data_IF_654704927218
#
_entry.id   IF_654704927218
#
_cell.length_a   1.000
_cell.length_b   1.000
_cell.length_c   1.000
_cell.angle_alpha   90.00
_cell.angle_beta   90.00
_cell.angle_gamma   90.00
#
_symmetry.space_group_name_H-M   'P 1'
#
loop_
_entity.id
_entity.type
_entity.pdbx_description
1 polymer ?
#
# COMPACT_ATOMS: atom_id res chain seq x y z
N UNK A 1 25.28 -21.31 -32.13
CA UNK A 1 24.76 -20.23 -32.86
C UNK A 1 25.40 -19.63 -34.01
N UNK A 2 24.66 -19.72 -35.18
CA UNK A 2 25.25 -19.83 -36.43
C UNK A 2 26.24 -19.07 -36.81
N UNK A 3 27.51 -18.77 -37.50
CA UNK A 3 27.95 -18.11 -37.64
C UNK A 3 27.98 -16.60 -38.46
N UNK A 4 26.94 -16.80 -39.47
CA UNK A 4 25.90 -15.88 -40.23
C UNK A 4 25.58 -15.01 -38.94
N UNK A 5 24.97 -15.69 -38.12
CA UNK A 5 23.90 -14.84 -37.23
C UNK A 5 24.92 -13.95 -36.48
N UNK A 6 25.96 -14.58 -35.98
CA UNK A 6 26.73 -13.78 -35.52
C UNK A 6 27.35 -12.26 -36.23
N UNK A 7 27.60 -12.34 -37.81
CA UNK A 7 28.40 -11.54 -38.60
C UNK A 7 26.74 -10.16 -38.16
N UNK A 8 25.70 -10.98 -38.75
CA UNK A 8 24.75 -10.06 -38.49
C UNK A 8 24.66 -9.57 -37.68
N UNK A 9 24.29 -10.03 -36.22
CA UNK A 9 24.49 -9.09 -34.87
C UNK A 9 25.53 -8.13 -34.99
N UNK A 10 26.91 -8.27 -35.56
CA UNK A 10 27.68 -7.84 -35.42
C UNK A 10 27.71 -6.29 -36.03
N UNK A 11 26.97 -6.71 -37.66
CA UNK A 11 26.39 -5.51 -38.34
C UNK A 11 25.60 -4.34 -37.84
N UNK A 12 24.56 -5.04 -36.97
CA UNK A 12 23.40 -4.33 -35.94
C UNK A 12 24.11 -3.49 -35.28
N UNK A 13 24.81 -4.47 -34.33
CA UNK A 13 25.36 -3.50 -33.43
C UNK A 13 26.71 -2.15 -33.77
N UNK A 14 27.71 -2.77 -34.89
CA UNK A 14 28.03 -1.80 -35.97
C UNK A 14 27.30 -0.14 -36.09
N UNK A 15 26.19 -0.82 -36.85
CA UNK A 15 25.18 0.50 -37.32
C UNK A 15 24.85 0.78 -36.06
N UNK A 16 24.34 0.30 -35.17
CA UNK A 16 23.23 1.00 -33.90
C UNK A 16 24.74 2.25 -33.30
N UNK A 17 26.29 1.55 -32.92
CA UNK A 17 26.91 2.58 -32.68
C UNK A 17 27.35 3.69 -33.46
N UNK A 18 27.34 3.35 -34.86
CA UNK A 18 27.46 4.65 -35.53
C UNK A 18 26.65 5.47 -35.62
N UNK A 19 25.25 4.94 -35.64
CA UNK A 19 23.89 5.83 -35.49
C UNK A 19 24.33 6.35 -34.06
N UNK A 20 24.73 6.34 -33.30
CA UNK A 20 24.97 6.84 -31.78
C UNK A 20 26.03 7.79 -31.90
N UNK A 21 27.19 7.62 -32.31
CA UNK A 21 28.07 8.47 -32.52
C UNK A 21 27.48 9.56 -33.73
N UNK A 22 26.73 9.79 -34.60
CA UNK A 22 26.70 10.31 -35.55
C UNK A 22 25.53 11.73 -34.78
N UNK A 23 24.47 11.29 -33.35
CA UNK A 23 23.76 12.10 -33.21
C UNK A 23 24.60 12.69 -32.47
N UNK A 24 25.79 12.07 -31.43
CA UNK A 24 26.94 12.64 -30.81
C UNK A 24 27.71 13.56 -31.13
N UNK A 25 28.03 13.27 -32.38
CA UNK A 25 28.76 14.80 -33.22
C UNK A 25 27.81 16.13 -33.79
N UNK A 26 26.70 15.33 -34.11
CA UNK A 26 26.02 16.44 -35.28
C UNK A 26 24.58 16.66 -34.49
N UNK A 27 23.75 15.94 -33.70
CA UNK A 27 22.68 16.39 -32.75
C UNK A 27 22.92 16.37 -31.17
N UNK A 28 24.01 16.64 -30.43
CA UNK A 28 24.49 16.52 -29.50
C UNK A 28 23.32 17.36 -28.28
N UNK A 29 22.93 18.35 -28.73
CA UNK A 29 21.91 19.03 -28.09
C UNK A 29 20.99 17.79 -27.82
N UNK A 30 19.96 17.62 -28.38
CA UNK A 30 18.86 16.79 -28.49
C UNK A 30 18.71 15.07 -28.42
N UNK A 31 20.04 14.73 -28.29
CA UNK A 31 20.47 13.71 -27.53
C UNK A 31 20.30 13.94 -26.03
N UNK A 32 21.09 14.84 -25.67
CA UNK A 32 21.47 14.72 -24.09
C UNK A 32 19.85 15.20 -23.72
N UNK A 33 19.44 16.38 -24.42
CA UNK A 33 17.90 16.77 -23.84
C UNK A 33 16.59 15.58 -23.57
N UNK A 34 16.88 14.97 -24.76
CA UNK A 34 16.53 13.35 -24.82
C UNK A 34 16.70 12.80 -23.22
N UNK A 35 17.66 12.61 -23.14
CA UNK A 35 18.43 11.91 -22.18
C UNK A 35 18.03 12.15 -20.96
N UNK A 36 17.93 13.66 -20.83
CA UNK A 36 17.71 14.09 -19.37
C UNK A 36 15.98 13.58 -19.23
N UNK A 37 15.27 14.22 -20.22
CA UNK A 37 14.24 13.99 -20.01
C UNK A 37 13.70 12.52 -19.47
N UNK A 38 13.99 11.47 -20.24
CA UNK A 38 13.63 9.89 -20.26
C UNK A 38 13.97 9.47 -18.36
N UNK A 39 15.21 10.28 -18.45
CA UNK A 39 15.68 10.25 -16.86
C UNK A 39 15.20 10.71 -15.54
N UNK A 40 14.19 12.22 -16.34
CA UNK A 40 13.40 13.25 -15.61
C UNK A 40 12.54 11.68 -15.28
N UNK A 41 11.89 11.56 -16.44
CA UNK A 41 10.15 10.68 -16.46
C UNK A 41 10.38 9.32 -15.54
N UNK A 42 11.54 8.88 -15.47
CA UNK A 42 11.77 7.24 -15.22
C UNK A 42 11.73 8.02 -13.57
N UNK A 43 12.73 9.38 -12.85
CA UNK A 43 12.48 9.57 -11.48
C UNK A 43 11.08 9.29 -10.87
N UNK A 44 10.48 10.69 -12.11
CA UNK A 44 9.02 11.03 -11.47
C UNK A 44 8.06 9.89 -11.48
N UNK A 45 8.66 9.20 -12.25
CA UNK A 45 7.34 7.67 -12.10
C UNK A 45 7.87 6.83 -11.35
N UNK A 46 8.86 6.62 -11.20
CA UNK A 46 9.52 5.71 -10.09
C UNK A 46 8.77 6.52 -8.61
N UNK A 47 9.31 7.99 -8.16
CA UNK A 47 8.56 8.55 -7.03
C UNK A 47 7.24 8.56 -7.04
N UNK A 48 6.02 8.46 -8.09
CA UNK A 48 5.15 7.99 -8.42
C UNK A 48 4.51 6.91 -7.74
N UNK A 49 5.12 6.20 -7.90
CA UNK A 49 4.72 4.55 -7.98
C UNK A 49 5.37 4.62 -6.61
N UNK A 50 6.72 4.34 -6.30
CA UNK A 50 7.19 4.50 -4.80
C UNK A 50 6.02 5.20 -3.61
N UNK A 51 5.72 6.55 -3.69
CA UNK A 51 4.61 7.13 -3.23
C UNK A 51 3.25 6.34 -2.87
N UNK A 52 2.19 6.37 -4.29
CA UNK A 52 1.52 5.49 -4.34
C UNK A 52 1.41 3.98 -3.68
N UNK A 53 2.41 3.34 -3.98
CA UNK A 53 2.37 1.77 -3.72
C UNK A 53 2.86 1.34 -1.96
N UNK A 54 3.94 2.08 -2.16
CA UNK A 54 4.93 2.23 -0.55
C UNK A 54 4.54 3.23 0.35
N UNK A 55 4.38 4.42 0.06
CA UNK A 55 3.59 5.49 1.18
C UNK A 55 2.60 4.68 1.73
N UNK A 56 1.44 4.39 1.58
CA UNK A 56 0.63 3.50 2.33
C UNK A 56 0.41 2.75 3.29
N UNK A 57 1.61 1.65 2.83
CA UNK A 57 2.10 1.12 4.25
C UNK A 57 2.90 1.30 4.78
N UNK A 58 3.12 2.45 5.06
CA UNK A 58 4.54 3.07 6.16
C UNK A 58 3.92 4.04 7.01
N UNK A 59 2.12 3.86 7.20
CA UNK A 59 1.35 3.86 8.63
C UNK A 59 1.48 3.31 9.19
N UNK A 60 2.71 3.63 9.91
CA UNK A 60 3.32 2.14 11.09
C UNK A 60 2.88 2.54 12.49
N UNK A 61 1.69 3.28 12.47
CA UNK A 61 0.82 3.09 13.19
C UNK A 61 -0.61 2.18 13.42
N UNK A 62 -0.20 1.35 14.03
CA UNK A 62 -1.02 -0.02 13.88
C UNK A 62 -2.96 0.55 14.31
N UNK A 63 -3.68 0.57 13.02
CA UNK A 63 -5.07 1.37 13.14
C UNK A 63 -5.69 0.79 14.54
N UNK A 64 -5.51 -0.60 14.87
CA UNK A 64 -6.17 -1.18 15.37
C UNK A 64 -5.37 -1.09 16.95
N UNK A 65 -4.46 -0.34 17.26
CA UNK A 65 -3.77 0.36 18.60
C UNK A 65 -4.73 1.23 18.89
N UNK A 66 -4.57 2.46 17.75
CA UNK A 66 -4.80 3.43 18.17
C UNK A 66 -6.57 3.63 18.25
N UNK A 67 -7.31 2.48 18.14
CA UNK A 67 -8.86 2.06 18.11
C UNK A 67 -8.71 1.44 19.36
N UNK A 68 -7.79 1.07 20.19
CA UNK A 68 -7.53 0.19 21.24
C UNK A 68 -7.57 1.39 22.44
N UNK A 69 -6.40 1.90 22.38
CA UNK A 69 -6.30 3.18 23.01
C UNK A 69 -7.51 4.52 23.02
N UNK A 70 -8.12 4.31 21.88
CA UNK A 70 -8.82 5.22 22.24
C UNK A 70 -10.74 4.59 23.19
N UNK A 71 -10.24 3.42 22.79
CA UNK A 71 -11.59 2.38 23.44
C UNK A 71 -10.98 2.23 24.82
N UNK A 72 -9.68 2.23 25.24
CA UNK A 72 -9.34 1.79 26.71
C UNK A 72 -9.40 3.79 27.79
N UNK A 73 -9.19 4.75 26.67
CA UNK A 73 -9.47 5.87 27.33
C UNK A 73 -11.18 6.38 27.51
N UNK A 74 -12.21 6.08 26.58
CA UNK A 74 -13.35 5.65 26.56
C UNK A 74 -14.17 5.02 27.60
N UNK A 75 -13.15 4.10 28.20
CA UNK A 75 -13.83 3.05 29.14
C UNK A 75 -13.45 3.29 30.69
N UNK A 76 -12.19 4.05 30.76
CA UNK A 76 -11.51 3.93 32.38
C UNK A 76 -11.28 5.67 32.28
N UNK A 77 -11.05 6.39 30.99
CA UNK A 77 -10.49 7.68 31.10
C UNK A 77 -11.74 8.61 31.40
N UNK A 78 -12.87 8.48 32.45
CA UNK A 78 -13.54 8.99 32.80
C UNK A 78 -13.78 8.80 34.31
N UNK A 79 -12.94 8.17 35.07
CA UNK A 79 -12.79 8.04 36.86
C UNK A 79 -11.59 8.18 37.25
N UNK A 80 -10.97 9.63 36.67
CA UNK A 80 -9.74 9.86 37.25
C UNK A 80 -10.02 10.78 38.63
N UNK A 81 -11.43 10.64 38.94
CA UNK A 81 -11.72 11.55 40.42
C UNK A 81 -12.35 10.54 41.20
N UNK A 82 -12.53 9.43 41.31
CA UNK A 82 -13.05 8.44 42.36
C UNK A 82 -11.81 7.61 43.31
N UNK A 83 -11.76 8.68 43.93
CA UNK A 83 -10.88 7.99 45.72
C UNK A 83 -10.95 6.82 45.14
N UNK A 84 -9.64 5.75 45.79
CA UNK A 84 -9.61 4.75 45.65
C UNK A 84 -10.90 3.75 46.96
N UNK A 85 -11.59 2.89 46.54
CA UNK A 85 -12.42 2.22 47.11
C UNK A 85 -12.15 0.82 46.74
N UNK A 86 -11.26 -0.03 47.65
CA UNK A 86 -11.43 -1.43 47.39
C UNK A 86 -13.30 -2.05 47.38
N UNK A 87 -13.15 -3.06 45.91
CA UNK A 87 -14.32 -3.83 46.56
C UNK A 87 -13.68 -4.70 45.26
N UNK A 88 -13.35 -6.21 45.69
CA UNK A 88 -13.14 -7.44 45.37
C UNK A 88 -14.61 -7.92 45.32
N UNK A 89 -15.09 -7.69 43.89
CA UNK A 89 -16.11 -8.62 43.44
C UNK A 89 -16.46 -8.61 41.81
N UNK A 90 -16.32 -10.03 41.87
CA UNK A 90 -16.80 -10.12 40.24
C UNK A 90 -17.82 -9.94 39.78
N UNK A 91 -18.15 -9.09 38.79
CA UNK A 91 -19.12 -8.76 38.33
C UNK A 91 -19.87 -9.78 37.24
N UNK A 92 -20.84 -10.26 37.93
CA UNK A 92 -21.73 -11.32 36.75
C UNK A 92 -21.96 -10.47 35.74
N UNK A 93 -21.08 -11.37 34.70
CA UNK A 93 -21.86 -10.95 32.62
C UNK A 93 -23.22 -10.78 33.09
N UNK A 94 -24.04 -9.79 32.48
CA UNK A 94 -25.19 -9.28 32.07
C UNK A 94 -25.04 -9.83 30.93
N UNK A 95 -25.96 -10.94 30.76
CA UNK A 95 -26.34 -11.49 29.23
C UNK A 95 -27.54 -10.98 28.67
N UNK A 96 -27.61 -9.82 28.19
CA UNK A 96 -28.66 -9.22 27.49
C UNK A 96 -29.76 -10.30 26.52
N UNK A 97 -30.85 -10.23 27.29
CA UNK A 97 -31.75 -11.40 26.62
C UNK A 97 -32.09 -10.76 24.92
N UNK A 98 -32.10 -11.64 24.44
CA UNK A 98 -32.81 -10.80 23.30
C UNK A 98 -33.93 -11.09 23.32
N UNK A 99 -35.46 -10.47 22.41
CA UNK A 99 -36.92 -10.95 22.51
C UNK A 99 -36.73 -11.90 21.55
N UNK A 100 -37.55 -13.43 22.62
CA UNK A 100 -38.32 -14.57 21.37
C UNK A 100 -39.35 -13.80 20.84
N UNK A 101 -39.03 -13.36 19.60
CA UNK A 101 -40.43 -13.27 19.20
C UNK A 101 -40.90 -14.31 18.53
N UNK A 102 -41.71 -15.11 19.00
CA UNK A 102 -42.37 -16.67 18.74
C UNK A 102 -42.66 -16.46 17.65
N UNK A 103 -41.68 -16.80 16.47
CA UNK A 103 -42.88 -17.13 14.89
C UNK A 103 -43.94 -18.30 15.23
N UNK A 104 -45.24 -18.54 15.31
CA UNK A 104 -46.03 -19.36 14.76
C UNK A 104 -45.63 -20.15 13.87
N UNK A 105 -45.24 -21.43 13.50
CA UNK A 105 -44.98 -22.08 12.18
C UNK A 105 -46.48 -22.41 11.82
N UNK A 106 -47.20 -21.89 11.26
CA UNK A 106 -48.76 -22.75 10.36
C UNK A 106 -48.29 -23.61 9.95
N UNK A 107 -48.16 -24.39 10.45
CA UNK A 107 -48.21 -26.58 9.71
C UNK A 107 -49.42 -26.42 8.88
N UNK A 108 -49.36 -25.98 7.64
CA UNK A 108 -50.77 -26.76 6.44
C UNK A 108 -51.00 -28.22 7.08
N UNK A 109 -51.64 -28.53 7.86
CA UNK A 109 -52.24 -29.71 7.20
C UNK A 109 -52.83 -30.17 6.11
N UNK A 110 -52.59 -30.88 5.27
CA UNK A 110 -53.42 -31.26 4.36
C UNK A 110 -53.39 -32.83 5.03
#
# INVERSE_FOLDING_TARGET
>A
MNNKAKYFVYAILGLASLGLFYNLFFDTVDFFKGTLMMIGFAVVFGLLIYYFFIGRHRSGQDSNYRKAVKQSRKKYGKNTNSRFTNSNKPSKLQRQKKPSHLTVIKGNKK
#
